data_IF_062616359646
#
_entry.id   IF_062616359646
#
_cell.length_a   1.000
_cell.length_b   1.000
_cell.length_c   1.000
_cell.angle_alpha   90.00
_cell.angle_beta   90.00
_cell.angle_gamma   90.00
#
_symmetry.space_group_name_H-M   'P 1'
#
loop_
_entity.id
_entity.type
_entity.pdbx_description
1 polymer ?
#
# COMPACT_ATOMS: atom_id res chain seq x y z
N UNK A 1 -36.78 -39.39 -12.54
CA UNK A 1 -35.14 -38.68 -12.60
C UNK A 1 -35.13 -36.71 -12.99
N UNK A 2 -35.94 -36.65 -13.88
CA UNK A 2 -36.17 -35.07 -14.63
C UNK A 2 -36.82 -34.36 -13.26
N UNK A 3 -37.36 -34.63 -12.21
CA UNK A 3 -38.15 -33.24 -11.36
C UNK A 3 -36.81 -32.88 -10.59
N UNK A 4 -35.91 -33.22 -10.23
CA UNK A 4 -35.07 -32.73 -9.44
C UNK A 4 -34.31 -31.40 -10.65
N UNK A 5 -33.95 -32.11 -11.14
CA UNK A 5 -33.13 -30.93 -12.06
C UNK A 5 -33.72 -29.51 -12.69
N UNK A 6 -35.26 -29.65 -12.51
CA UNK A 6 -35.99 -28.37 -12.52
C UNK A 6 -35.83 -27.50 -11.36
N UNK A 7 -35.59 -28.42 -9.88
CA UNK A 7 -35.37 -27.63 -8.86
C UNK A 7 -34.09 -27.16 -8.43
N UNK A 8 -33.24 -27.95 -9.01
CA UNK A 8 -31.74 -27.58 -9.08
C UNK A 8 -31.00 -26.33 -9.94
N UNK A 9 -31.78 -26.60 -11.25
CA UNK A 9 -31.31 -25.82 -12.24
C UNK A 9 -31.37 -24.39 -11.48
N UNK A 10 -32.73 -23.85 -11.21
CA UNK A 10 -33.02 -22.36 -10.76
C UNK A 10 -31.74 -21.85 -9.54
N UNK A 11 -31.29 -22.60 -8.47
CA UNK A 11 -30.74 -22.68 -7.58
C UNK A 11 -29.38 -22.78 -7.84
N UNK A 12 -28.78 -23.31 -8.75
CA UNK A 12 -27.20 -23.72 -9.58
C UNK A 12 -27.27 -22.14 -10.38
N UNK A 13 -28.12 -21.82 -10.54
CA UNK A 13 -28.24 -20.43 -11.58
C UNK A 13 -28.05 -19.20 -10.49
N UNK A 14 -28.68 -19.34 -9.41
CA UNK A 14 -28.62 -18.41 -8.09
C UNK A 14 -27.13 -18.09 -7.58
N UNK A 15 -26.65 -19.48 -7.65
CA UNK A 15 -25.48 -19.62 -6.76
C UNK A 15 -24.39 -19.11 -7.90
N UNK A 16 -24.28 -19.68 -9.41
CA UNK A 16 -24.00 -19.42 -10.54
C UNK A 16 -23.23 -17.68 -10.69
N UNK A 17 -25.25 -16.97 -10.43
CA UNK A 17 -24.46 -15.29 -10.18
C UNK A 17 -23.76 -15.15 -9.35
N UNK A 18 -24.09 -15.57 -7.88
CA UNK A 18 -23.61 -15.15 -6.56
C UNK A 18 -22.18 -15.11 -7.08
N UNK A 19 -21.83 -16.39 -7.06
CA UNK A 19 -20.69 -16.46 -7.78
C UNK A 19 -19.66 -15.95 -8.89
N UNK A 20 -20.16 -15.39 -9.53
CA UNK A 20 -19.55 -14.13 -10.72
C UNK A 20 -19.45 -13.37 -9.89
N UNK A 21 -19.58 -13.10 -8.48
CA UNK A 21 -18.99 -11.48 -7.74
C UNK A 21 -18.08 -12.48 -6.87
N UNK A 22 -17.83 -13.89 -7.31
CA UNK A 22 -16.71 -13.94 -6.57
C UNK A 22 -15.24 -14.31 -7.45
N UNK A 23 -15.98 -13.97 -8.72
CA UNK A 23 -15.18 -14.20 -10.00
C UNK A 23 -14.62 -12.93 -10.60
N UNK A 24 -15.48 -12.05 -10.10
CA UNK A 24 -15.32 -10.72 -10.10
C UNK A 24 -14.32 -10.02 -9.37
N UNK A 25 -14.48 -10.71 -8.02
CA UNK A 25 -13.03 -10.26 -7.21
C UNK A 25 -11.43 -10.57 -7.25
N UNK A 26 -11.07 -11.81 -8.31
CA UNK A 26 -10.10 -11.93 -9.10
C UNK A 26 -9.80 -10.77 -9.60
N UNK A 27 -10.59 -10.16 -10.15
CA UNK A 27 -10.61 -8.78 -11.39
C UNK A 27 -10.28 -7.65 -10.42
N UNK A 28 -10.53 -7.45 -9.31
CA UNK A 28 -9.97 -6.53 -8.73
C UNK A 28 -8.34 -6.88 -8.68
N UNK A 29 -8.43 -7.73 -8.66
CA UNK A 29 -6.45 -7.93 -8.67
C UNK A 29 -6.04 -7.39 -9.93
N UNK A 30 -6.59 -6.68 -10.54
CA UNK A 30 -5.89 -5.85 -12.09
C UNK A 30 -4.49 -4.78 -11.05
N UNK A 31 -4.52 -4.55 -10.21
CA UNK A 31 -3.92 -3.85 -9.59
C UNK A 31 -2.41 -4.77 -9.82
N UNK A 32 -2.12 -5.75 -10.48
CA UNK A 32 -1.20 -6.23 -10.68
C UNK A 32 -0.86 -6.27 -11.96
N UNK A 33 -1.43 -5.62 -13.11
CA UNK A 33 -0.74 -5.24 -14.35
C UNK A 33 -0.01 -3.96 -13.83
N UNK A 34 -0.33 -3.45 -13.07
CA UNK A 34 0.31 -1.80 -13.08
C UNK A 34 1.28 -2.44 -12.05
N UNK A 35 1.23 -3.33 -11.44
CA UNK A 35 2.80 -3.59 -9.90
C UNK A 35 3.52 -4.77 -11.02
N UNK A 36 2.93 -5.24 -11.79
CA UNK A 36 3.75 -6.27 -12.98
C UNK A 36 4.70 -5.57 -14.05
N UNK A 37 4.18 -3.89 -14.14
CA UNK A 37 5.17 -2.59 -15.04
C UNK A 37 6.16 -2.19 -14.08
N UNK A 38 5.32 -1.88 -13.29
CA UNK A 38 5.90 -1.23 -11.92
C UNK A 38 7.54 -2.62 -11.90
N UNK A 39 7.04 -4.11 -11.27
CA UNK A 39 8.30 -4.07 -11.03
C UNK A 39 9.52 -4.90 -12.15
N UNK A 40 8.61 -5.01 -13.45
CA UNK A 40 9.73 -4.53 -14.58
C UNK A 40 10.50 -3.42 -14.55
N UNK A 41 10.29 -2.37 -13.87
CA UNK A 41 10.81 -0.87 -14.45
C UNK A 41 11.39 -0.74 -12.68
N UNK A 42 11.54 -1.32 -11.72
CA UNK A 42 12.43 -0.66 -10.72
C UNK A 42 12.86 -2.60 -9.93
N UNK A 43 12.88 -3.38 -10.38
CA UNK A 43 13.12 -4.87 -9.28
C UNK A 43 14.12 -4.62 -9.93
N UNK A 44 15.14 -5.20 -8.86
CA UNK A 44 16.57 -5.68 -9.06
C UNK A 44 16.52 -7.00 -9.53
N UNK A 45 18.02 -7.23 -10.31
CA UNK A 45 18.39 -8.92 -10.93
C UNK A 45 17.95 -9.67 -9.88
N UNK A 46 18.27 -9.69 -8.72
CA UNK A 46 18.21 -10.58 -7.61
C UNK A 46 16.67 -10.81 -7.76
N UNK A 47 15.90 -9.80 -7.74
CA UNK A 47 13.92 -10.27 -7.93
C UNK A 47 13.95 -11.17 -9.05
N UNK A 48 14.38 -10.81 -9.98
CA UNK A 48 14.00 -11.12 -11.42
C UNK A 48 14.22 -12.63 -11.19
N UNK A 49 15.51 -12.91 -10.98
CA UNK A 49 15.92 -14.24 -10.45
C UNK A 49 15.12 -15.12 -9.66
N UNK A 50 14.47 -14.63 -8.99
CA UNK A 50 13.25 -15.40 -8.10
C UNK A 50 12.47 -14.92 -9.21
N UNK A 51 11.56 -14.50 -9.86
CA UNK A 51 10.28 -14.07 -10.60
C UNK A 51 10.62 -15.43 -11.27
N UNK A 52 11.81 -15.68 -12.21
CA UNK A 52 12.11 -16.81 -12.92
C UNK A 52 12.35 -18.40 -12.81
N UNK A 53 12.70 -18.75 -11.34
CA UNK A 53 12.82 -19.39 -10.59
C UNK A 53 11.56 -19.67 -9.85
N UNK A 54 10.91 -19.18 -9.66
CA UNK A 54 10.22 -19.14 -8.34
C UNK A 54 8.61 -18.93 -8.74
N UNK A 55 8.51 -18.50 -10.06
CA UNK A 55 7.30 -17.60 -10.73
C UNK A 55 6.81 -16.16 -9.94
N UNK A 56 5.51 -15.69 -10.28
CA UNK A 56 5.19 -14.41 -10.41
C UNK A 56 4.79 -13.97 -8.79
N UNK A 57 3.95 -15.13 -8.35
CA UNK A 57 3.61 -14.94 -6.78
C UNK A 57 4.56 -14.42 -5.64
N UNK A 58 5.81 -15.12 -5.72
CA UNK A 58 6.83 -15.12 -4.95
C UNK A 58 7.59 -13.49 -5.07
N UNK A 59 7.89 -13.45 -5.97
CA UNK A 59 8.51 -11.75 -6.88
C UNK A 59 7.78 -10.72 -6.14
N UNK A 60 6.52 -11.01 -6.73
CA UNK A 60 5.35 -9.67 -6.40
C UNK A 60 5.13 -10.03 -5.00
N UNK A 61 4.99 -10.61 -4.24
CA UNK A 61 5.05 -10.35 -2.30
C UNK A 61 5.91 -9.43 -1.52
N UNK A 62 7.90 -10.03 -2.27
CA UNK A 62 8.95 -9.94 -1.81
C UNK A 62 8.94 -8.07 -2.65
N UNK A 63 8.81 -8.00 -3.86
CA UNK A 63 8.57 -5.87 -4.18
C UNK A 63 7.61 -5.70 -3.21
N UNK A 64 6.06 -6.32 -3.30
CA UNK A 64 5.84 -5.36 -2.34
C UNK A 64 5.58 -5.03 -0.94
N UNK A 65 5.98 -6.26 -0.27
CA UNK A 65 6.93 -5.88 1.27
C UNK A 65 7.68 -4.51 1.10
N UNK A 66 8.57 -4.80 0.19
CA UNK A 66 9.86 -3.37 -0.19
C UNK A 66 9.43 -2.31 -0.26
N UNK A 67 8.02 -2.24 -1.13
CA UNK A 67 7.30 -0.86 -1.19
C UNK A 67 6.83 -0.79 0.23
N UNK A 68 5.96 -1.12 0.73
CA UNK A 68 5.35 -1.10 1.93
C UNK A 68 6.43 -0.26 2.96
N UNK A 69 7.63 -1.24 3.20
CA UNK A 69 8.80 -1.34 4.15
C UNK A 69 9.12 0.76 3.88
N UNK A 70 9.42 0.74 2.25
CA UNK A 70 9.45 2.12 2.01
C UNK A 70 8.74 3.10 2.04
N UNK A 71 7.36 3.40 2.77
CA UNK A 71 6.79 4.04 2.84
C UNK A 71 7.42 4.96 4.35
N UNK A 72 7.61 6.03 4.54
CA UNK A 72 7.96 6.33 5.76
C UNK A 72 6.15 6.96 6.17
N UNK A 73 6.64 6.49 7.54
CA UNK A 73 5.24 6.38 8.30
C UNK A 73 5.59 8.23 8.70
N UNK A 74 5.36 9.32 8.19
CA UNK A 74 5.75 10.98 7.86
C UNK A 74 3.82 11.51 8.77
N UNK A 75 3.72 10.60 9.37
CA UNK A 75 2.95 10.76 10.88
C UNK A 75 3.64 12.01 11.34
N UNK A 76 3.72 12.73 11.00
CA UNK A 76 4.23 14.32 11.59
C UNK A 76 3.41 14.82 13.09
N UNK A 77 3.90 13.91 14.11
CA UNK A 77 3.59 14.58 15.11
C UNK A 77 4.65 15.65 15.48
N UNK A 78 4.38 16.80 14.84
CA UNK A 78 5.02 18.04 15.59
C UNK A 78 5.02 18.51 17.05
N UNK A 79 5.89 18.13 18.08
CA UNK A 79 4.99 18.32 19.46
C UNK A 79 4.19 20.13 18.98
N UNK A 80 3.05 19.90 19.56
CA UNK A 80 2.05 21.42 19.67
C UNK A 80 2.51 22.28 20.55
N UNK A 81 3.28 23.40 20.29
CA UNK A 81 3.79 24.27 21.44
C UNK A 81 2.84 24.42 22.31
N UNK A 82 1.70 23.63 22.36
CA UNK A 82 0.76 24.04 23.63
C UNK A 82 0.87 23.62 25.03
N UNK A 83 2.18 23.05 25.86
CA UNK A 83 2.64 22.57 26.66
C UNK A 83 3.85 22.74 26.71
N UNK A 84 4.74 24.28 26.31
CA UNK A 84 5.70 24.78 26.43
C UNK A 84 5.50 25.27 28.17
N UNK A 85 6.19 25.25 29.05
CA UNK A 85 6.16 25.81 30.28
C UNK A 85 5.98 27.16 30.15
N UNK A 86 5.51 27.98 30.62
CA UNK A 86 5.21 29.71 30.66
C UNK A 86 6.69 30.09 31.25
N UNK A 87 7.67 29.61 31.49
CA UNK A 87 8.84 29.86 32.21
C UNK A 87 10.15 30.12 30.88
N UNK A 88 9.99 29.52 30.22
CA UNK A 88 10.96 29.97 29.08
C UNK A 88 11.86 31.07 29.03
N UNK A 89 13.15 30.87 29.21
CA UNK A 89 13.69 32.51 29.30
C UNK A 89 13.73 32.79 27.82
N UNK A 90 13.10 33.97 27.15
CA UNK A 90 12.89 34.24 25.66
C UNK A 90 14.35 34.63 25.19
N UNK A 91 14.75 34.01 24.18
CA UNK A 91 15.94 34.10 22.91
C UNK A 91 16.35 35.82 23.47
N UNK A 92 17.62 36.02 24.01
CA UNK A 92 17.81 37.72 24.04
C UNK A 92 18.83 37.44 22.57
N UNK A 93 17.93 38.49 22.17
CA UNK A 93 18.92 38.86 20.75
C UNK A 93 20.57 39.68 21.39
N UNK A 94 21.10 38.98 20.10
CA UNK A 94 22.43 39.72 20.49
C UNK A 94 22.89 40.87 19.77
N UNK A 95 23.52 41.73 20.71
CA UNK A 95 23.96 43.11 20.57
C UNK A 95 24.15 44.01 19.01
N UNK A 96 23.21 44.99 19.38
CA UNK A 96 23.56 45.78 18.20
C UNK A 96 23.42 47.30 18.70
N UNK A 97 24.64 47.71 19.29
CA UNK A 97 25.38 49.08 20.35
C UNK A 97 26.53 49.35 19.53
N UNK A 98 27.05 50.05 18.65
CA UNK A 98 28.73 50.43 18.39
C UNK A 98 28.92 50.73 17.12
N UNK A 99 29.08 51.65 16.66
CA UNK A 99 29.71 52.78 16.76
C UNK A 99 28.88 54.12 16.24
N UNK A 100 28.59 54.93 16.88
CA UNK A 100 28.11 56.18 16.25
C UNK A 100 29.00 57.36 17.08
N UNK A 101 29.68 57.96 16.37
CA UNK A 101 30.55 58.92 16.68
C UNK A 101 31.84 59.24 18.04
#
# INVERSE_FOLDING_TARGET
MAGFLVVLFPIALLGFILFMQKVEEPLRTVTTENDIARFLDDANPEELNTLVREGTDSALRRFRNRLRLRRPRTGRRRPSPANAPANAPGPRSPGSTGPEV
#
